data_IF_537638543520
#
_entry.id   IF_537638543520
#
_cell.length_a   1.000
_cell.length_b   1.000
_cell.length_c   1.000
_cell.angle_alpha   90.00
_cell.angle_beta   90.00
_cell.angle_gamma   90.00
#
_symmetry.space_group_name_H-M   'P 1'
#
loop_
_entity.id
_entity.type
_entity.pdbx_description
1 polymer ?
#
# COMPACT_ATOMS: atom_id res chain seq x y z
N UNK A 1 -2.09 3.66 14.55
CA UNK A 1 -3.02 3.00 13.84
C UNK A 1 -3.84 2.74 15.01
N UNK A 2 -5.18 2.60 14.75
CA UNK A 2 -6.67 2.06 15.49
C UNK A 2 -6.23 1.16 15.67
N UNK A 3 -6.67 1.26 17.03
CA UNK A 3 -6.81 -0.53 17.96
C UNK A 3 -7.96 -1.48 17.33
N UNK A 4 -7.90 -1.91 16.84
CA UNK A 4 -9.19 -2.44 16.08
C UNK A 4 -9.81 -3.58 17.48
N UNK A 5 -10.94 -3.03 18.02
CA UNK A 5 -11.98 -3.89 18.96
C UNK A 5 -12.20 -5.32 18.62
N UNK A 6 -11.92 -6.11 18.94
CA UNK A 6 -12.13 -7.49 18.46
C UNK A 6 -13.72 -7.72 19.37
N UNK A 7 -14.24 -8.22 18.17
CA UNK A 7 -15.64 -9.08 19.11
C UNK A 7 -15.01 -10.07 19.85
N UNK A 8 -15.64 -10.60 21.03
CA UNK A 8 -15.82 -11.75 21.68
C UNK A 8 -16.35 -12.88 21.34
N UNK A 9 -15.91 -13.48 20.06
CA UNK A 9 -16.33 -14.62 19.63
C UNK A 9 -17.06 -16.07 20.00
N UNK A 10 -16.10 -16.55 21.25
CA UNK A 10 -16.51 -17.05 22.03
C UNK A 10 -17.58 -16.78 23.24
N UNK A 11 -17.93 -15.55 23.33
CA UNK A 11 -19.12 -15.25 24.50
C UNK A 11 -20.12 -14.92 23.51
N UNK A 12 -20.35 -14.91 22.67
CA UNK A 12 -20.99 -14.68 21.35
C UNK A 12 -21.52 -16.10 21.11
N UNK A 13 -20.51 -16.90 20.98
CA UNK A 13 -20.77 -18.70 20.99
C UNK A 13 -21.43 -19.40 21.88
N UNK A 14 -21.14 -18.94 23.20
CA UNK A 14 -21.68 -19.41 24.80
C UNK A 14 -22.84 -18.77 24.85
N UNK A 15 -23.26 -17.48 24.51
CA UNK A 15 -24.54 -16.76 24.33
C UNK A 15 -25.70 -17.68 23.70
N UNK A 16 -24.82 -17.76 22.42
CA UNK A 16 -25.67 -18.65 21.18
C UNK A 16 -26.68 -20.04 21.76
N UNK A 17 -25.28 -20.66 22.00
CA UNK A 17 -26.17 -22.11 22.98
C UNK A 17 -26.82 -21.80 24.28
N UNK A 18 -26.50 -21.40 25.26
CA UNK A 18 -27.49 -20.64 26.09
C UNK A 18 -28.88 -20.49 25.59
N UNK A 19 -29.04 -19.75 24.42
CA UNK A 19 -30.52 -19.27 24.09
C UNK A 19 -31.12 -20.11 23.67
N UNK A 20 -30.56 -21.10 22.53
CA UNK A 20 -30.94 -22.20 22.30
C UNK A 20 -31.68 -23.43 22.99
N UNK A 21 -30.57 -23.72 23.69
CA UNK A 21 -31.02 -24.13 25.47
C UNK A 21 -32.33 -23.59 25.69
N UNK A 22 -32.27 -22.50 26.15
CA UNK A 22 -33.47 -21.68 26.83
C UNK A 22 -34.63 -21.69 25.51
N UNK A 23 -34.47 -22.26 24.61
CA UNK A 23 -35.82 -21.68 23.71
C UNK A 23 -35.85 -23.02 23.36
N UNK A 24 -35.51 -24.26 23.52
CA UNK A 24 -35.68 -25.98 23.75
C UNK A 24 -36.51 -25.64 25.01
N UNK A 25 -36.35 -25.35 26.34
CA UNK A 25 -36.78 -25.71 27.44
C UNK A 25 -38.38 -24.88 26.95
N UNK A 26 -38.45 -23.58 26.89
CA UNK A 26 -39.65 -22.92 26.76
C UNK A 26 -40.28 -23.49 25.63
N UNK A 27 -40.03 -24.07 24.64
CA UNK A 27 -40.67 -25.01 23.97
C UNK A 27 -41.89 -25.85 24.28
N UNK A 28 -40.61 -26.77 25.64
CA UNK A 28 -41.15 -27.66 26.41
C UNK A 28 -42.42 -27.37 27.21
N UNK A 29 -43.01 -25.96 27.17
CA UNK A 29 -44.30 -25.49 28.29
C UNK A 29 -45.36 -26.08 26.77
N UNK A 30 -45.16 -26.13 25.49
CA UNK A 30 -46.29 -26.58 25.25
C UNK A 30 -46.53 -28.18 25.34
N UNK A 31 -45.92 -28.97 25.34
CA UNK A 31 -45.80 -30.50 25.62
C UNK A 31 -46.91 -30.65 27.23
N UNK A 32 -46.96 -29.70 28.36
CA UNK A 32 -48.15 -29.97 28.89
C UNK A 32 -49.12 -29.57 28.96
N UNK A 33 -49.94 -30.15 29.15
CA UNK A 33 -51.14 -30.21 29.13
C UNK A 33 -51.83 -28.97 30.63
N UNK A 34 -52.82 -28.26 29.99
CA UNK A 34 -53.55 -27.23 30.82
C UNK A 34 -52.37 -25.71 31.15
N UNK A 35 -51.64 -25.77 30.33
CA UNK A 35 -50.48 -24.31 30.12
C UNK A 35 -51.24 -23.10 30.50
N UNK A 36 -51.51 -22.33 31.76
CA UNK A 36 -52.22 -20.88 31.44
C UNK A 36 -51.19 -20.01 32.22
N UNK A 37 -51.86 -18.97 32.31
CA UNK A 37 -50.87 -17.59 32.21
C UNK A 37 -50.49 -17.60 33.94
N UNK A 38 -52.00 -18.19 34.63
CA UNK A 38 -51.13 -18.25 36.40
C UNK A 38 -50.40 -19.13 36.52
N UNK A 39 -50.04 -20.54 35.73
CA UNK A 39 -49.39 -21.51 36.26
C UNK A 39 -48.21 -21.82 35.19
N UNK A 40 -47.68 -21.02 34.62
CA UNK A 40 -46.71 -21.58 33.56
C UNK A 40 -44.98 -21.27 34.00
N UNK A 41 -45.10 -20.65 35.34
CA UNK A 41 -43.77 -20.63 36.55
C UNK A 41 -43.60 -21.66 36.83
N UNK A 42 -44.52 -22.45 37.28
CA UNK A 42 -44.15 -23.65 38.05
C UNK A 42 -44.12 -24.62 37.03
N UNK A 43 -44.84 -24.86 35.90
CA UNK A 43 -44.38 -25.43 35.03
C UNK A 43 -43.14 -25.54 34.25
N UNK A 44 -42.70 -24.34 34.19
CA UNK A 44 -41.11 -23.81 33.44
C UNK A 44 -40.41 -24.63 34.52
N UNK A 45 -40.48 -24.06 35.79
CA UNK A 45 -39.34 -25.17 36.74
C UNK A 45 -39.54 -26.35 36.48
N UNK A 46 -41.02 -27.01 36.85
CA UNK A 46 -40.71 -28.66 36.32
C UNK A 46 -40.04 -29.00 35.42
N UNK A 47 -40.17 -28.30 33.81
CA UNK A 47 -38.99 -28.59 32.93
C UNK A 47 -37.87 -28.56 33.71
N UNK A 48 -37.18 -27.05 34.12
CA UNK A 48 -35.96 -27.17 34.09
C UNK A 48 -35.66 -28.45 35.04
N UNK A 49 -36.45 -28.60 36.39
CA UNK A 49 -35.97 -29.59 37.44
C UNK A 49 -35.86 -31.47 36.85
N UNK A 50 -36.46 -31.46 35.41
CA UNK A 50 -36.65 -32.50 34.76
C UNK A 50 -35.22 -32.75 33.27
N UNK A 51 -34.52 -32.12 33.30
CA UNK A 51 -33.60 -31.44 32.16
C UNK A 51 -33.14 -32.51 30.52
N UNK A 52 -33.52 -33.96 31.42
CA UNK A 52 -32.44 -34.65 30.75
C UNK A 52 -34.35 -35.38 29.87
N UNK A 53 -35.40 -35.65 30.27
CA UNK A 53 -36.60 -35.24 29.32
C UNK A 53 -36.48 -34.71 28.01
N UNK A 54 -37.28 -35.65 27.41
CA UNK A 54 -37.36 -35.16 25.98
C UNK A 54 -38.40 -34.22 25.98
N UNK A 55 -38.42 -33.24 25.46
CA UNK A 55 -39.35 -31.68 25.52
C UNK A 55 -39.61 -31.35 24.22
N UNK A 56 -39.08 -32.06 23.33
CA UNK A 56 -39.29 -32.20 21.91
C UNK A 56 -40.77 -31.56 21.26
N UNK A 57 -41.21 -30.97 20.59
CA UNK A 57 -42.27 -30.98 19.75
C UNK A 57 -43.07 -30.44 18.54
N UNK A 58 -43.92 -30.04 18.36
CA UNK A 58 -44.20 -29.20 16.77
C UNK A 58 -43.51 -27.71 16.73
N UNK A 59 -43.73 -27.31 17.84
CA UNK A 59 -43.18 -25.89 17.94
C UNK A 59 -41.76 -25.64 18.21
N UNK A 60 -41.15 -26.44 18.47
CA UNK A 60 -39.65 -26.58 19.22
C UNK A 60 -39.11 -25.74 17.80
N UNK A 61 -39.60 -26.22 16.63
CA UNK A 61 -38.58 -25.39 15.53
C UNK A 61 -38.61 -24.15 15.49
N UNK A 62 -40.21 -23.57 16.13
CA UNK A 62 -40.51 -22.03 15.84
C UNK A 62 -39.31 -21.64 17.04
N UNK A 63 -39.33 -21.95 18.42
CA UNK A 63 -38.67 -21.05 19.23
C UNK A 63 -37.77 -21.12 18.94
N UNK A 64 -36.66 -22.31 18.35
CA UNK A 64 -35.13 -22.20 17.77
C UNK A 64 -34.81 -21.41 16.92
N UNK A 65 -35.99 -21.08 15.62
CA UNK A 65 -36.26 -20.03 15.02
C UNK A 65 -36.44 -18.78 15.52
N UNK A 66 -36.78 -18.39 15.93
CA UNK A 66 -37.07 -16.97 17.18
C UNK A 66 -35.72 -17.25 17.48
N UNK A 67 -35.40 -17.56 18.41
CA UNK A 67 -34.01 -17.48 19.39
C UNK A 67 -33.02 -17.35 18.15
N UNK A 68 -32.55 -18.07 17.46
CA UNK A 68 -31.42 -17.77 16.11
C UNK A 68 -31.84 -16.41 15.91
N UNK A 69 -33.19 -15.57 15.41
CA UNK A 69 -33.52 -14.40 14.71
C UNK A 69 -32.55 -13.57 16.15
N UNK A 70 -33.44 -13.52 17.05
CA UNK A 70 -32.82 -12.95 18.39
C UNK A 70 -31.28 -12.34 18.07
N UNK A 71 -30.65 -13.85 18.39
CA UNK A 71 -29.31 -14.32 18.34
C UNK A 71 -28.37 -13.19 16.75
N UNK A 72 -29.00 -13.39 15.95
CA UNK A 72 -28.28 -12.77 14.91
C UNK A 72 -28.40 -11.50 15.01
N UNK A 73 -29.56 -10.83 16.01
CA UNK A 73 -29.97 -9.32 15.91
C UNK A 73 -28.82 -8.63 16.66
N UNK A 74 -28.52 -9.57 18.01
CA UNK A 74 -27.36 -9.29 18.73
C UNK A 74 -26.07 -9.11 17.92
N UNK A 75 -25.64 -10.43 17.35
CA UNK A 75 -24.61 -10.43 16.94
C UNK A 75 -24.26 -9.32 15.84
N UNK A 76 -25.45 -8.60 14.94
CA UNK A 76 -25.40 -7.20 13.95
C UNK A 76 -25.16 -6.10 15.03
N UNK A 77 -26.11 -5.87 16.14
CA UNK A 77 -25.68 -4.95 16.53
C UNK A 77 -24.53 -4.50 17.27
N UNK A 78 -23.76 -5.69 17.75
CA UNK A 78 -22.51 -6.17 18.31
C UNK A 78 -21.20 -5.38 17.34
N UNK A 79 -21.30 -6.10 16.25
CA UNK A 79 -20.63 -6.11 14.99
C UNK A 79 -20.64 -4.48 14.31
N UNK A 80 -21.89 -3.93 14.72
CA UNK A 80 -21.80 -2.34 14.63
C UNK A 80 -21.42 -1.54 15.30
N UNK A 81 -21.16 -1.69 16.68
CA UNK A 81 -20.59 -1.18 17.85
C UNK A 81 -19.50 -1.65 18.15
N UNK A 82 -18.98 -2.68 17.74
CA UNK A 82 -17.35 -2.82 17.63
C UNK A 82 -16.89 -2.78 16.36
N UNK A 83 -17.40 -2.04 15.77
CA UNK A 83 -16.78 -1.42 14.44
C UNK A 83 -15.83 -0.46 14.27
N UNK A 84 -14.94 -0.27 14.02
CA UNK A 84 -14.34 0.53 14.22
C UNK A 84 -14.71 2.13 13.02
N UNK A 85 -15.47 2.40 14.15
CA UNK A 85 -15.77 3.90 13.65
C UNK A 85 -14.90 4.94 14.21
N UNK A 86 -14.39 5.95 13.12
CA UNK A 86 -13.69 7.07 13.35
C UNK A 86 -15.01 8.33 14.21
N UNK A 87 -15.91 7.94 14.86
CA UNK A 87 -17.14 9.07 14.91
C UNK A 87 -16.24 10.29 15.86
N UNK A 88 -16.46 11.73 15.38
CA UNK A 88 -15.79 12.48 15.95
C UNK A 88 -14.38 12.78 15.44
N UNK A 89 -13.81 12.15 14.82
CA UNK A 89 -12.52 12.21 14.49
C UNK A 89 -12.57 12.81 13.05
N UNK A 90 -11.82 14.06 12.73
CA UNK A 90 -11.69 14.56 11.55
C UNK A 90 -10.77 14.01 10.79
N UNK A 91 -10.93 13.80 9.39
CA UNK A 91 -9.72 13.52 8.43
C UNK A 91 -8.69 14.02 8.76
N UNK A 92 -7.49 13.49 8.49
CA UNK A 92 -6.64 13.58 8.75
C UNK A 92 -6.09 13.66 10.62
N UNK A 93 -6.77 13.00 11.71
CA UNK A 93 -6.26 12.70 12.92
C UNK A 93 -4.91 11.90 12.86
N UNK A 94 -4.04 12.44 13.54
CA UNK A 94 -2.79 11.69 13.83
C UNK A 94 -3.06 10.88 15.60
N UNK A 95 -1.69 10.16 15.29
CA UNK A 95 -1.76 9.65 16.67
C UNK A 95 -0.21 8.76 16.86
N UNK A 96 0.41 8.92 18.02
CA UNK A 96 1.54 8.39 18.27
C UNK A 96 2.19 6.90 17.98
N UNK A 97 2.74 6.73 16.86
CA UNK A 97 2.43 5.26 16.95
C UNK A 97 3.15 4.56 17.42
N UNK A 98 3.01 3.38 18.35
CA UNK A 98 4.15 2.02 18.99
C UNK A 98 4.79 2.08 18.03
N UNK A 99 6.48 1.86 18.42
CA UNK A 99 7.63 1.16 17.05
C UNK A 99 7.46 -0.59 16.97
N UNK A 100 7.00 -1.01 18.26
CA UNK A 100 6.73 -2.49 18.42
C UNK A 100 5.52 -2.98 16.96
N UNK A 101 4.94 -2.08 17.68
CA UNK A 101 3.39 -2.36 16.60
C UNK A 101 3.59 -1.65 15.04
N UNK A 102 4.46 -0.50 14.56
CA UNK A 102 4.99 -0.54 13.46
C UNK A 102 5.57 -1.14 12.85
N UNK A 103 6.77 -1.79 13.41
CA UNK A 103 7.79 -2.99 12.90
C UNK A 103 6.67 -4.26 12.23
N UNK A 104 5.72 -4.75 13.80
CA UNK A 104 5.04 -5.51 12.87
C UNK A 104 4.40 -5.54 11.95
N UNK A 105 3.43 -4.41 12.19
CA UNK A 105 2.43 -4.36 10.78
C UNK A 105 2.86 -3.49 9.29
N UNK A 106 4.35 -2.98 9.44
CA UNK A 106 4.87 -2.64 8.21
C UNK A 106 5.94 -2.75 8.04
N UNK A 107 7.10 -3.68 8.46
CA UNK A 107 8.10 -3.87 8.11
C UNK A 107 8.51 -5.38 7.64
N UNK A 108 9.38 -5.85 6.42
CA UNK A 108 9.40 -7.18 6.09
C UNK A 108 10.35 -7.62 6.62
N UNK A 109 10.12 -8.92 6.90
CA UNK A 109 11.57 -9.55 7.64
C UNK A 109 13.14 -9.58 7.11
N UNK A 110 12.69 -9.69 5.62
CA UNK A 110 13.79 -9.57 4.51
C UNK A 110 14.31 -8.13 4.61
N UNK A 111 15.31 -7.66 5.33
CA UNK A 111 15.64 -6.40 5.04
C UNK A 111 15.71 -6.14 3.45
N UNK A 112 16.26 -6.20 2.80
CA UNK A 112 16.27 -5.92 1.06
C UNK A 112 15.03 -5.39 0.81
N UNK A 113 14.00 -5.99 1.20
CA UNK A 113 12.33 -5.60 0.94
C UNK A 113 12.05 -4.37 1.66
N UNK A 114 12.42 -3.79 1.94
CA UNK A 114 12.30 -2.26 2.86
C UNK A 114 12.88 -1.16 2.86
N UNK A 115 11.68 -0.05 2.43
CA UNK A 115 12.59 1.15 2.77
C UNK A 115 12.69 1.56 4.08
N UNK A 116 14.08 2.05 4.27
CA UNK A 116 13.88 2.81 5.92
C UNK A 116 13.66 4.14 5.84
N UNK A 117 13.13 4.36 6.76
CA UNK A 117 12.23 5.89 7.07
C UNK A 117 13.41 5.97 8.40
N UNK A 118 13.73 5.56 9.39
CA UNK A 118 14.45 5.94 10.18
C UNK A 118 15.37 4.90 11.12
N UNK A 119 16.11 4.73 12.17
CA UNK A 119 16.96 3.56 12.93
C UNK A 119 16.30 2.21 12.89
N UNK A 120 15.23 2.92 13.62
CA UNK A 120 13.81 1.67 14.34
C UNK A 120 12.79 1.47 12.95
N UNK A 121 12.35 2.22 11.78
CA UNK A 121 11.48 2.11 11.41
C UNK A 121 11.74 1.63 9.88
N UNK A 122 10.98 0.72 9.27
CA UNK A 122 10.84 0.75 7.79
C UNK A 122 9.82 0.32 7.15
N UNK A 123 9.54 0.42 5.89
CA UNK A 123 8.17 -0.29 5.34
C UNK A 123 8.45 -0.81 4.26
N UNK A 124 7.70 -1.97 4.13
CA UNK A 124 7.90 -3.14 3.32
C UNK A 124 7.75 -2.82 1.77
N UNK A 125 8.33 -2.87 0.90
CA UNK A 125 8.09 -2.67 -0.72
C UNK A 125 6.17 -3.12 -1.16
N UNK A 126 5.76 -2.29 -1.58
CA UNK A 126 4.57 -2.22 -1.67
C UNK A 126 3.13 -2.71 -1.03
N UNK A 127 4.02 -2.57 0.68
CA UNK A 127 2.71 -2.34 1.81
C UNK A 127 1.73 -1.24 1.90
N UNK A 128 2.43 -0.13 1.35
CA UNK A 128 1.67 0.88 1.31
C UNK A 128 1.14 1.58 -0.02
N UNK A 129 0.20 2.07 -0.30
CA UNK A 129 -0.17 2.58 -1.96
C UNK A 129 0.78 3.41 -2.53
N UNK A 130 1.35 4.02 -1.81
CA UNK A 130 2.10 5.55 -1.90
C UNK A 130 3.33 4.95 -1.35
N UNK A 131 4.78 4.71 -1.96
CA UNK A 131 5.85 4.80 -1.42
C UNK A 131 6.52 6.32 -1.49
N UNK A 132 6.06 7.26 -1.84
CA UNK A 132 7.31 8.84 -1.99
C UNK A 132 7.18 8.75 -0.25
N UNK A 133 8.32 9.31 -0.58
CA UNK A 133 8.78 9.94 0.95
C UNK A 133 9.33 11.51 0.58
N UNK A 134 9.03 12.12 1.46
CA UNK A 134 9.25 13.66 1.33
C UNK A 134 9.77 13.90 2.36
N UNK A 135 11.28 14.16 2.93
CA UNK A 135 12.11 14.59 3.77
C UNK A 135 12.35 15.79 4.04
N UNK A 136 12.03 16.58 5.09
CA UNK A 136 11.70 18.17 5.09
C UNK A 136 13.21 18.08 6.49
N UNK A 137 13.94 19.08 6.05
CA UNK A 137 14.94 19.38 7.20
C UNK A 137 16.44 20.43 6.09
N UNK A 138 16.87 21.19 7.51
CA UNK A 138 17.59 21.98 6.97
C UNK A 138 18.73 21.74 6.18
N UNK A 139 20.20 22.53 5.82
CA UNK A 139 20.95 22.68 5.46
C UNK A 139 22.16 21.61 6.90
N UNK A 140 22.62 20.70 6.72
CA UNK A 140 23.50 19.95 7.83
C UNK A 140 22.74 18.94 8.95
N UNK A 141 21.17 19.04 8.25
CA UNK A 141 20.60 17.77 9.12
C UNK A 141 20.89 16.24 8.89
N UNK A 142 21.65 16.07 8.07
CA UNK A 142 22.06 14.27 7.64
C UNK A 142 21.02 13.65 6.59
N UNK A 143 20.13 14.50 5.97
CA UNK A 143 19.20 13.95 5.14
C UNK A 143 19.87 13.00 4.16
N UNK A 144 21.48 13.22 3.30
CA UNK A 144 21.84 12.10 2.65
C UNK A 144 21.96 11.20 3.55
N UNK A 145 23.52 11.19 5.09
CA UNK A 145 23.61 10.48 5.44
C UNK A 145 22.85 9.48 6.02
N UNK A 146 21.76 10.16 6.62
CA UNK A 146 20.78 9.04 8.01
C UNK A 146 19.78 8.67 7.04
N UNK A 147 19.22 8.86 5.42
CA UNK A 147 18.27 8.23 4.84
C UNK A 147 18.44 7.51 3.81
N UNK A 148 19.26 8.75 2.69
CA UNK A 148 19.20 8.21 1.27
C UNK A 148 20.84 7.37 1.07
N UNK A 149 21.80 7.77 1.77
CA UNK A 149 22.91 6.86 2.20
C UNK A 149 22.24 5.22 2.63
N UNK A 150 21.76 5.18 3.90
CA UNK A 150 21.33 3.69 4.54
C UNK A 150 20.41 3.30 3.55
N UNK A 151 19.58 3.27 2.60
CA UNK A 151 18.58 3.02 1.84
C UNK A 151 19.44 2.12 0.41
N UNK A 152 20.11 3.78 -0.34
CA UNK A 152 21.07 2.98 -1.64
C UNK A 152 22.12 1.78 -0.82
N UNK A 153 22.48 1.92 0.23
CA UNK A 153 23.16 0.30 0.75
C UNK A 153 22.35 -1.17 0.65
N UNK A 154 21.44 -0.62 1.08
CA UNK A 154 20.48 -1.96 1.31
C UNK A 154 20.57 -2.76 -0.17
N UNK A 155 21.09 -2.11 -1.27
CA UNK A 155 21.00 -2.88 -2.85
C UNK A 155 20.00 -3.40 -3.31
N UNK A 156 19.18 -3.22 -3.27
CA UNK A 156 17.30 -4.08 -2.73
C UNK A 156 16.81 -3.99 -4.65
N UNK A 157 16.94 -3.06 -5.15
CA UNK A 157 15.99 -2.01 -5.90
C UNK A 157 16.87 -1.01 -6.90
N UNK A 158 16.49 -1.54 -8.34
CA UNK A 158 17.11 0.10 -9.07
C UNK A 158 16.86 1.25 -8.24
N UNK A 159 18.04 1.90 -8.81
CA UNK A 159 17.92 3.51 -7.85
C UNK A 159 18.54 4.31 -9.26
N UNK A 160 17.80 4.92 -9.44
CA UNK A 160 18.25 6.50 -10.06
C UNK A 160 18.23 7.71 -9.21
N UNK A 161 19.73 8.04 -9.11
CA UNK A 161 19.91 9.22 -7.98
C UNK A 161 20.72 10.28 -8.61
N UNK A 162 19.70 11.54 -8.54
CA UNK A 162 20.41 13.07 -8.85
C UNK A 162 21.37 13.62 -7.31
N UNK A 163 22.35 13.09 -8.31
CA UNK A 163 23.82 13.42 -7.07
C UNK A 163 24.74 14.61 -7.50
N UNK A 164 23.96 16.08 -7.56
CA UNK A 164 24.87 17.26 -7.91
C UNK A 164 25.59 17.32 -7.03
N UNK A 165 26.73 16.51 -6.17
CA UNK A 165 27.92 16.59 -5.39
C UNK A 165 28.84 15.98 -5.73
N UNK A 166 28.28 14.40 -6.61
CA UNK A 166 29.21 13.53 -6.52
C UNK A 166 29.33 12.71 -5.31
N UNK A 167 28.92 13.01 -3.88
CA UNK A 167 29.17 12.28 -2.73
C UNK A 167 28.79 10.82 -2.19
N UNK A 168 27.55 10.90 -3.06
CA UNK A 168 26.54 9.54 -3.14
C UNK A 168 27.26 8.01 -3.63
N UNK A 169 27.72 9.03 -4.71
CA UNK A 169 28.57 7.92 -5.85
C UNK A 169 30.22 7.52 -4.98
N UNK A 170 30.39 8.82 -4.83
CA UNK A 170 31.82 8.60 -4.06
C UNK A 170 31.57 7.30 -2.88
N UNK A 171 30.97 7.73 -2.17
CA UNK A 171 30.35 6.96 -1.04
C UNK A 171 30.27 5.80 -1.42
N UNK A 172 28.72 4.84 -2.04
CA UNK A 172 28.46 4.01 -2.06
C UNK A 172 28.61 3.10 -3.58
N UNK A 173 29.41 3.78 -4.53
CA UNK A 173 29.74 3.00 -6.34
C UNK A 173 30.62 1.87 -5.59
N UNK A 174 31.47 1.87 -5.10
CA UNK A 174 32.66 1.19 -5.18
C UNK A 174 31.95 -0.62 -3.93
N UNK A 175 30.91 -0.23 -2.84
CA UNK A 175 30.35 -0.86 -1.75
C UNK A 175 29.51 -1.80 -3.43
N UNK A 176 28.59 -0.81 -4.06
CA UNK A 176 27.25 -1.71 -5.28
C UNK A 176 27.92 -2.29 -5.85
N UNK A 177 29.04 -1.51 -6.53
CA UNK A 177 29.97 -2.80 -7.21
C UNK A 177 30.56 -4.47 -6.44
N UNK A 178 30.83 -4.21 -5.16
CA UNK A 178 31.21 -5.43 -4.82
C UNK A 178 29.52 -6.38 -4.68
N UNK A 179 28.43 -5.89 -4.67
CA UNK A 179 27.15 -6.48 -4.64
C UNK A 179 27.12 -6.63 -6.32
N UNK A 180 27.52 -6.80 -7.05
CA UNK A 180 27.59 -7.05 -7.75
C UNK A 180 26.48 -6.27 -8.79
N UNK A 181 26.34 -5.03 -8.54
CA UNK A 181 25.22 -4.24 -9.03
C UNK A 181 25.80 -3.55 -10.04
N UNK A 182 25.12 -2.81 -10.92
CA UNK A 182 25.55 -2.49 -12.29
C UNK A 182 25.36 -0.84 -11.83
N UNK A 183 26.71 -0.12 -11.61
CA UNK A 183 26.84 1.32 -11.46
C UNK A 183 27.05 2.39 -12.99
N UNK A 184 26.10 3.23 -13.17
CA UNK A 184 25.87 3.74 -14.26
C UNK A 184 25.89 5.54 -14.04
N UNK A 185 26.94 6.26 -14.60
CA UNK A 185 26.90 7.50 -14.17
C UNK A 185 26.97 8.73 -15.22
N UNK A 186 25.65 9.14 -15.19
CA UNK A 186 25.73 10.25 -16.01
C UNK A 186 26.33 11.88 -15.50
N UNK A 187 27.51 11.74 -16.18
CA UNK A 187 28.50 12.94 -16.05
C UNK A 187 27.72 14.07 -16.98
N UNK A 188 27.73 15.29 -16.42
CA UNK A 188 26.88 16.46 -17.36
C UNK A 188 27.90 17.39 -17.51
N UNK A 189 29.24 17.49 -16.43
CA UNK A 189 30.13 18.48 -16.33
C UNK A 189 31.49 17.43 -16.70
N UNK A 190 31.60 16.54 -16.64
CA UNK A 190 33.21 16.06 -17.14
C UNK A 190 32.42 14.74 -17.82
N UNK A 191 32.29 14.93 -19.31
CA UNK A 191 31.56 13.54 -19.75
C UNK A 191 32.76 12.60 -20.20
N UNK A 192 33.80 12.44 -19.90
CA UNK A 192 35.34 11.51 -20.25
C UNK A 192 34.66 10.83 -18.77
N UNK A 193 34.00 11.10 -17.68
CA UNK A 193 34.07 10.58 -16.43
C UNK A 193 32.66 10.06 -16.72
N UNK A 194 32.02 10.19 -17.18
CA UNK A 194 30.48 9.77 -17.91
C UNK A 194 30.56 8.22 -18.65
N UNK A 195 29.70 7.31 -18.37
CA UNK A 195 29.02 6.17 -19.44
C UNK A 195 28.51 6.88 -20.28
N UNK A 196 28.27 8.26 -20.59
CA UNK A 196 27.76 9.29 -21.54
C UNK A 196 26.06 8.29 -21.95
N UNK A 197 25.38 9.00 -22.56
CA UNK A 197 23.95 8.98 -23.35
C UNK A 197 23.80 9.03 -24.87
N UNK A 198 23.00 7.87 -25.40
CA UNK A 198 22.60 8.28 -26.36
C UNK A 198 21.02 8.34 -26.46
N UNK A 199 20.37 9.19 -26.25
CA UNK A 199 18.67 9.07 -26.16
C UNK A 199 18.23 8.65 -27.74
N UNK A 200 18.82 8.48 -28.55
CA UNK A 200 18.22 7.79 -30.09
C UNK A 200 18.28 6.11 -30.00
N UNK A 201 18.89 6.23 -28.97
CA UNK A 201 19.02 4.23 -28.83
C UNK A 201 17.57 4.02 -28.44
N UNK A 202 16.85 4.65 -27.88
CA UNK A 202 15.70 4.65 -27.05
C UNK A 202 14.37 4.93 -27.86
N UNK A 203 14.67 6.22 -29.12
CA UNK A 203 13.85 6.07 -29.96
C UNK A 203 12.88 4.96 -31.03
N UNK A 204 11.93 4.28 -30.68
CA UNK A 204 11.68 2.89 -31.41
C UNK A 204 10.09 4.20 -32.34
N UNK A 205 10.13 4.94 -32.35
CA UNK A 205 8.73 5.42 -33.00
C UNK A 205 8.98 7.20 -33.24
N UNK A 206 8.13 7.51 -34.11
CA UNK A 206 8.10 8.75 -33.89
C UNK A 206 7.61 9.91 -32.87
N UNK A 207 6.78 8.73 -32.15
CA UNK A 207 5.83 9.72 -30.56
C UNK A 207 6.95 10.10 -30.03
N UNK A 208 8.20 8.47 -29.60
CA UNK A 208 8.87 8.89 -28.74
C UNK A 208 10.33 10.25 -29.44
N UNK A 209 9.86 10.23 -30.73
CA UNK A 209 11.15 11.64 -30.79
C UNK A 209 10.68 12.78 -30.33
N UNK A 210 8.99 12.85 -30.66
CA UNK A 210 8.77 13.70 -30.55
C UNK A 210 8.75 14.21 -29.08
N UNK A 211 8.70 13.11 -28.06
CA UNK A 211 8.72 13.10 -26.80
C UNK A 211 10.12 13.93 -26.11
N UNK A 212 11.34 13.14 -26.67
CA UNK A 212 12.74 13.48 -26.40
C UNK A 212 12.56 14.91 -26.66
N UNK A 213 12.01 15.69 -27.67
CA UNK A 213 12.31 17.02 -28.13
C UNK A 213 11.79 17.79 -27.28
N UNK A 214 10.46 17.52 -26.88
CA UNK A 214 9.23 17.82 -25.77
C UNK A 214 9.81 18.12 -24.36
N UNK A 215 10.43 17.29 -24.07
CA UNK A 215 10.93 16.99 -22.72
C UNK A 215 12.44 17.66 -22.58
N UNK A 216 13.30 17.96 -23.73
CA UNK A 216 14.21 18.78 -23.78
C UNK A 216 13.87 20.33 -23.52
N UNK A 217 12.97 20.74 -24.29
CA UNK A 217 12.30 21.74 -24.34
C UNK A 217 11.68 22.48 -22.89
N UNK A 218 11.24 21.70 -23.01
CA UNK A 218 10.70 21.72 -21.04
C UNK A 218 11.37 21.84 -20.21
N UNK A 219 12.72 21.16 -20.05
CA UNK A 219 13.35 20.99 -19.41
C UNK A 219 14.40 22.30 -19.02
N UNK A 220 14.72 23.25 -20.01
CA UNK A 220 15.30 24.62 -20.11
C UNK A 220 14.14 25.47 -20.22
N UNK A 221 12.93 25.46 -19.68
CA UNK A 221 12.00 26.55 -19.63
C UNK A 221 12.02 27.04 -18.13
N UNK A 222 12.82 28.33 -17.59
CA UNK A 222 12.25 28.83 -16.26
C UNK A 222 11.09 28.55 -15.65
N UNK A 223 10.68 28.47 -14.50
CA UNK A 223 9.50 28.51 -13.98
C UNK A 223 8.83 29.08 -14.51
N UNK A 224 9.02 30.77 -13.88
CA UNK A 224 8.66 31.81 -14.30
C UNK A 224 8.79 32.66 -15.71
N UNK A 225 9.23 32.00 -16.58
CA UNK A 225 9.44 32.44 -17.50
C UNK A 225 7.77 33.09 -18.27
N UNK A 226 8.05 34.54 -18.77
CA UNK A 226 6.66 34.74 -19.27
C UNK A 226 6.81 34.26 -20.49
N UNK A 227 5.74 34.37 -20.99
CA UNK A 227 5.04 33.45 -21.98
C UNK A 227 5.30 34.10 -23.01
N UNK A 228 6.16 34.62 -24.26
CA UNK A 228 6.32 35.50 -24.99
C UNK A 228 5.50 35.11 -26.16
N UNK A 229 6.06 35.29 -27.39
CA UNK A 229 5.57 35.01 -28.56
C UNK A 229 5.71 32.94 -29.02
N UNK A 230 4.05 33.16 -29.12
CA UNK A 230 4.19 31.25 -29.25
C UNK A 230 5.12 31.04 -30.41
N UNK A 231 5.39 31.53 -31.59
CA UNK A 231 6.05 31.39 -32.73
C UNK A 231 7.70 30.88 -32.95
N UNK A 232 8.23 31.74 -31.73
CA UNK A 232 9.79 30.70 -31.48
C UNK A 232 10.08 29.45 -30.57
N UNK A 233 8.92 29.23 -29.68
CA UNK A 233 8.94 27.76 -28.97
C UNK A 233 8.18 26.73 -30.32
N UNK A 234 7.56 27.16 -31.07
CA UNK A 234 6.76 26.39 -32.44
C UNK A 234 8.42 26.39 -33.14
N UNK A 235 8.84 27.47 -33.87
CA UNK A 235 10.09 27.52 -34.59
C UNK A 235 11.29 26.47 -34.10
N UNK A 236 11.18 26.34 -32.94
CA UNK A 236 12.55 25.77 -32.23
C UNK A 236 12.41 24.46 -32.29
N UNK A 237 10.76 24.27 -31.66
CA UNK A 237 10.37 22.45 -32.22
C UNK A 237 10.25 21.85 -33.56
N UNK A 238 9.83 22.91 -34.56
CA UNK A 238 9.97 22.36 -35.98
C UNK A 238 11.29 22.05 -36.16
N UNK A 239 12.28 22.66 -35.61
CA UNK A 239 13.56 22.98 -36.25
C UNK A 239 14.23 21.95 -35.58
N UNK A 240 14.19 21.24 -34.28
CA UNK A 240 14.42 20.39 -33.27
C UNK A 240 14.10 19.04 -34.34
N UNK A 241 12.78 18.91 -34.36
CA UNK A 241 12.02 17.86 -35.09
C UNK A 241 12.59 17.47 -36.20
N UNK A 242 13.04 18.27 -37.41
CA UNK A 242 13.47 18.57 -38.82
C UNK A 242 15.15 17.62 -38.10
N UNK A 243 15.83 17.96 -37.84
CA UNK A 243 17.54 17.69 -37.21
C UNK A 243 17.17 16.06 -36.60
N UNK A 244 16.84 15.89 -35.62
CA UNK A 244 16.62 14.67 -34.92
C UNK A 244 16.13 13.96 -35.48
N UNK A 245 15.09 13.77 -36.59
CA UNK A 245 14.32 12.84 -37.40
C UNK A 245 15.44 12.48 -38.67
N UNK A 246 16.42 13.53 -39.45
CA UNK A 246 17.47 13.31 -40.27
C UNK A 246 18.16 11.93 -39.54
N UNK A 247 18.71 12.10 -38.16
CA UNK A 247 19.78 12.07 -37.37
C UNK A 247 18.98 10.50 -36.84
N UNK A 248 18.17 10.01 -36.34
CA UNK A 248 17.22 8.84 -35.94
C UNK A 248 17.13 8.10 -37.45
N UNK A 249 16.87 8.28 -38.45
CA UNK A 249 16.66 7.78 -39.69
C UNK A 249 18.68 7.80 -40.56
N UNK A 250 19.28 8.22 -40.08
CA UNK A 250 20.10 8.16 -40.51
C UNK A 250 20.76 6.85 -39.61
N UNK A 251 20.51 6.82 -38.27
CA UNK A 251 21.09 5.62 -37.61
C UNK A 251 20.41 4.70 -37.90
N UNK A 252 19.09 4.42 -38.08
CA UNK A 252 18.60 3.26 -38.46
C UNK A 252 18.68 2.76 -40.18
N UNK A 253 18.95 3.53 -40.96
CA UNK A 253 19.93 3.06 -41.93
C UNK A 253 20.98 2.08 -41.63
N UNK A 254 21.82 2.80 -40.89
CA UNK A 254 23.18 2.44 -40.38
C UNK A 254 23.06 1.15 -39.39
N UNK A 255 22.22 0.89 -38.81
CA UNK A 255 22.12 -0.36 -38.01
C UNK A 255 21.84 -1.44 -38.97
N UNK A 256 20.67 -1.06 -39.91
CA UNK A 256 20.10 -2.28 -41.15
C UNK A 256 21.64 -2.70 -41.76
N UNK A 257 22.51 -1.79 -42.20
CA UNK A 257 23.90 -1.82 -42.87
C UNK A 257 24.96 -2.46 -41.85
N UNK A 258 24.68 -2.21 -41.27
CA UNK A 258 25.90 -2.68 -39.87
C UNK A 258 25.45 -2.70 -38.65
N UNK A 259 24.41 -4.23 -38.96
CA UNK A 259 24.07 -4.73 -37.35
C UNK A 259 24.73 -5.35 -36.37
N UNK A 260 26.31 -5.52 -36.60
CA UNK A 260 27.21 -5.75 -35.42
C UNK A 260 27.94 -4.45 -34.30
N UNK A 261 27.83 -3.37 -34.85
CA UNK A 261 28.02 -2.17 -34.67
C UNK A 261 26.57 -2.01 -33.07
N UNK A 262 25.79 -2.11 -33.31
CA UNK A 262 24.82 -1.88 -33.07
C UNK A 262 24.02 -3.35 -31.33
N UNK A 263 24.56 -4.47 -31.43
CA UNK A 263 24.27 -4.97 -30.91
C UNK A 263 24.90 -5.06 -29.36
N UNK A 264 24.45 -4.70 -28.42
CA UNK A 264 24.81 -4.19 -26.96
C UNK A 264 24.82 -5.75 -26.17
#
# INVERSE_FOLDING_TARGET
MVERRKLPWGLLLSLFVLLMVTAYYLSGLAKLEGVTLENWQNQFVYILLHPLQNWWNDLTFTFLGIALIVWIGIVTYLMDYYRNRQMGVEYGSEQWADLKQIQRNLMNKDQTKNTLLSKNVAVDNGKLSNMNLLILGGSGSYKSTSLVIPNILLASMTNVVLDIKGELLRKTGNYLKEKHIAVKVLNLINPEESDRWNPFVYIRDEVGLVKLITNLQESVKPPDAMKGEPFWDQAVSLYLMSLFSYEWLRQEREKKEHPEQYQA
#
